data_IF_397663087492
#
_entry.id   IF_397663087492
#
_cell.length_a   1.000
_cell.length_b   1.000
_cell.length_c   1.000
_cell.angle_alpha   90.00
_cell.angle_beta   90.00
_cell.angle_gamma   90.00
#
_symmetry.space_group_name_H-M   'P 1'
#
loop_
_entity.id
_entity.type
_entity.pdbx_description
1 polymer ?
#
# COMPACT_ATOMS: atom_id res chain seq x y z
N UNK A 1 -19.51 -9.26 29.92
CA UNK A 1 -19.08 -8.40 29.68
C UNK A 1 -18.64 -6.76 30.35
N UNK A 2 -17.64 -6.40 30.84
CA UNK A 2 -18.01 -5.34 31.62
C UNK A 2 -18.07 -3.95 30.82
N UNK A 3 -19.10 -3.05 30.13
CA UNK A 3 -19.10 -1.28 30.94
C UNK A 3 -18.74 -1.00 29.34
N UNK A 4 -20.02 -0.82 28.45
CA UNK A 4 -19.55 -0.12 27.51
C UNK A 4 -20.84 0.95 28.41
N UNK A 5 -20.51 2.38 28.60
CA UNK A 5 -20.75 3.34 29.05
C UNK A 5 -22.31 3.85 28.46
N UNK A 6 -23.06 3.86 29.61
CA UNK A 6 -24.43 4.58 28.61
C UNK A 6 -24.67 5.95 28.35
N UNK A 7 -23.14 6.65 28.48
CA UNK A 7 -22.97 7.33 27.61
C UNK A 7 -22.67 7.33 25.86
N UNK A 8 -22.02 6.09 25.58
CA UNK A 8 -21.74 5.71 24.28
C UNK A 8 -22.72 5.23 23.82
N UNK A 9 -23.88 4.59 24.44
CA UNK A 9 -25.08 3.81 23.90
C UNK A 9 -25.83 4.84 23.50
N UNK A 10 -26.06 6.17 24.63
CA UNK A 10 -26.80 7.43 23.95
C UNK A 10 -26.29 8.49 23.08
N UNK A 11 -25.14 8.14 22.85
CA UNK A 11 -24.33 8.61 21.80
C UNK A 11 -24.61 8.25 20.24
N UNK A 12 -24.10 6.80 20.06
CA UNK A 12 -24.81 5.94 18.95
C UNK A 12 -26.69 6.03 18.78
N UNK A 13 -27.07 6.27 19.85
CA UNK A 13 -28.73 6.04 19.69
C UNK A 13 -29.30 7.42 19.15
N UNK A 14 -28.56 8.63 19.78
CA UNK A 14 -28.64 9.93 19.00
C UNK A 14 -28.04 9.53 17.20
N UNK A 15 -27.33 9.69 17.07
CA UNK A 15 -26.70 9.27 15.89
C UNK A 15 -27.41 8.45 14.89
N UNK A 16 -28.40 6.87 15.43
CA UNK A 16 -29.04 6.36 14.57
C UNK A 16 -30.21 7.56 14.28
N UNK A 17 -30.92 7.97 15.20
CA UNK A 17 -32.01 9.09 14.98
C UNK A 17 -31.85 9.94 13.68
N UNK A 18 -30.62 10.39 14.16
CA UNK A 18 -30.13 11.76 13.26
C UNK A 18 -29.93 11.01 11.65
N UNK A 19 -29.68 10.02 11.83
CA UNK A 19 -29.39 8.89 10.45
C UNK A 19 -30.50 8.85 10.12
N UNK A 20 -31.51 8.42 10.52
CA UNK A 20 -32.93 8.14 10.39
C UNK A 20 -33.67 8.91 9.93
N UNK A 21 -33.82 10.59 10.32
CA UNK A 21 -34.15 11.57 9.97
C UNK A 21 -33.95 12.13 8.80
N UNK A 22 -32.51 12.37 8.05
CA UNK A 22 -31.54 12.46 7.22
C UNK A 22 -32.19 11.51 6.27
N UNK A 23 -32.60 10.07 6.41
CA UNK A 23 -32.71 8.81 5.15
C UNK A 23 -34.48 9.24 5.23
N UNK A 24 -34.94 10.05 5.61
CA UNK A 24 -36.48 10.43 4.86
C UNK A 24 -37.03 11.24 4.18
N UNK A 25 -35.91 12.29 3.62
CA UNK A 25 -36.05 12.97 2.61
C UNK A 25 -35.85 12.35 1.14
N UNK A 26 -36.87 12.61 0.22
CA UNK A 26 -36.60 11.68 -1.26
C UNK A 26 -35.13 12.28 -1.61
N UNK A 27 -34.55 10.92 -1.74
CA UNK A 27 -32.96 11.09 -2.50
C UNK A 27 -33.04 12.01 -3.73
N UNK A 28 -32.95 13.12 -4.32
CA UNK A 28 -32.53 13.47 -5.07
C UNK A 28 -32.38 13.19 -6.51
N UNK A 29 -33.33 12.82 -7.11
CA UNK A 29 -32.98 11.89 -8.33
C UNK A 29 -31.91 12.35 -9.14
N UNK A 30 -30.69 11.53 -8.34
CA UNK A 30 -29.49 11.40 -9.84
C UNK A 30 -30.20 11.15 -11.22
N UNK A 31 -29.40 11.94 -11.83
CA UNK A 31 -29.87 11.03 -13.44
C UNK A 31 -29.38 9.68 -13.59
N UNK A 32 -29.75 9.13 -14.27
CA UNK A 32 -30.09 7.34 -14.38
C UNK A 32 -28.20 7.35 -14.59
N UNK A 33 -27.23 6.77 -13.88
CA UNK A 33 -25.75 7.15 -14.23
C UNK A 33 -25.91 6.27 -15.56
N UNK A 34 -25.50 6.91 -16.42
CA UNK A 34 -25.34 6.11 -17.87
C UNK A 34 -23.82 5.43 -17.63
N UNK A 35 -24.27 4.09 -17.43
CA UNK A 35 -23.55 2.76 -18.04
C UNK A 35 -22.38 3.34 -18.46
N UNK A 36 -21.34 4.06 -17.08
CA UNK A 36 -19.90 4.58 -17.84
C UNK A 36 -18.56 3.03 -18.30
N UNK A 37 -18.78 2.47 -19.24
CA UNK A 37 -18.12 1.58 -20.14
C UNK A 37 -17.01 1.87 -20.45
N UNK A 38 -15.72 2.17 -19.57
CA UNK A 38 -14.70 2.47 -20.10
C UNK A 38 -14.74 1.78 -21.59
N UNK A 39 -14.22 2.35 -22.52
CA UNK A 39 -14.21 2.60 -24.11
C UNK A 39 -12.61 2.35 -23.87
N UNK A 40 -12.23 1.42 -23.26
CA UNK A 40 -10.74 0.78 -23.58
C UNK A 40 -10.62 0.85 -24.54
N UNK A 41 -9.15 1.21 -25.19
CA UNK A 41 -9.16 1.21 -26.64
C UNK A 41 -8.81 -0.54 -27.27
N UNK A 42 -9.91 -0.76 -28.10
CA UNK A 42 -9.65 -2.10 -28.34
C UNK A 42 -8.27 -2.75 -29.05
N UNK A 43 -7.64 -3.51 -27.72
CA UNK A 43 -6.38 -4.04 -28.37
C UNK A 43 -6.38 -5.21 -29.56
N UNK A 44 -5.85 -5.73 -30.44
CA UNK A 44 -6.43 -6.66 -31.51
C UNK A 44 -6.58 -7.67 -30.72
N UNK A 45 -7.41 -8.49 -30.70
CA UNK A 45 -7.22 -10.02 -30.11
C UNK A 45 -6.38 -10.49 -31.05
N UNK A 46 -4.71 -10.76 -30.64
CA UNK A 46 -4.16 -11.30 -31.36
C UNK A 46 -3.80 -12.98 -30.34
N UNK A 47 -4.39 -14.23 -31.42
CA UNK A 47 -3.89 -15.46 -30.53
C UNK A 47 -2.80 -16.14 -30.55
N UNK A 48 -2.00 -15.71 -30.67
CA UNK A 48 -0.70 -15.59 -30.70
C UNK A 48 0.10 -14.62 -29.90
N UNK A 49 0.82 -14.55 -28.42
CA UNK A 49 1.58 -13.44 -27.84
C UNK A 49 3.00 -14.33 -27.97
N UNK A 50 3.21 -15.58 -27.98
CA UNK A 50 4.62 -16.03 -28.04
C UNK A 50 5.65 -15.50 -29.00
N UNK A 51 5.11 -14.86 -29.96
CA UNK A 51 5.75 -14.16 -31.24
C UNK A 51 5.87 -12.83 -31.35
N UNK A 52 5.31 -11.87 -30.57
CA UNK A 52 5.35 -10.48 -31.20
C UNK A 52 6.16 -9.87 -30.16
N UNK A 53 7.00 -10.11 -29.41
CA UNK A 53 8.29 -9.47 -29.69
C UNK A 53 9.36 -9.42 -30.30
N UNK A 54 9.40 -8.50 -30.96
CA UNK A 54 10.24 -7.77 -32.09
C UNK A 54 11.60 -8.42 -31.43
N UNK A 55 12.29 -8.79 -31.93
CA UNK A 55 14.52 -8.92 -31.67
C UNK A 55 14.65 -7.95 -31.10
N UNK A 56 14.44 -6.87 -31.42
CA UNK A 56 14.88 -5.50 -31.08
C UNK A 56 14.52 -5.30 -29.73
N UNK A 57 13.54 -5.13 -29.04
CA UNK A 57 12.95 -4.86 -27.73
C UNK A 57 13.86 -5.26 -26.71
N UNK A 58 14.56 -6.41 -26.73
CA UNK A 58 15.60 -6.44 -25.65
C UNK A 58 16.79 -6.29 -25.63
N UNK A 59 17.02 -5.57 -26.82
CA UNK A 59 18.79 -4.32 -26.70
C UNK A 59 18.85 -3.45 -26.41
N UNK A 60 17.43 -2.96 -25.74
CA UNK A 60 17.30 -1.43 -25.32
C UNK A 60 17.49 -1.98 -23.73
N UNK A 61 16.76 -3.22 -23.49
CA UNK A 61 16.33 -3.13 -22.38
C UNK A 61 17.36 -2.98 -20.96
N UNK A 62 16.78 -3.09 -19.93
CA UNK A 62 17.64 -2.24 -18.55
C UNK A 62 18.09 -3.73 -18.79
N UNK A 63 19.94 -4.02 -17.60
CA UNK A 63 20.09 -5.23 -17.25
C UNK A 63 20.05 -5.06 -15.85
N UNK A 64 20.11 -5.28 -14.63
CA UNK A 64 20.60 -5.98 -13.58
C UNK A 64 20.77 -7.29 -12.62
N UNK A 65 22.10 -7.19 -12.97
CA UNK A 65 22.34 -8.98 -12.34
C UNK A 65 23.00 -8.64 -11.15
N UNK A 66 22.61 -8.01 -10.08
CA UNK A 66 23.22 -7.52 -8.74
C UNK A 66 22.11 -8.37 -7.74
N UNK A 67 22.41 -8.75 -7.19
CA UNK A 67 21.89 -9.51 -5.61
C UNK A 67 22.53 -10.01 -4.60
N UNK A 68 22.10 -9.78 -3.42
CA UNK A 68 20.59 -9.42 -3.24
C UNK A 68 20.43 -8.20 -3.71
N UNK A 69 18.97 -8.04 -3.67
CA UNK A 69 18.80 -6.29 -3.78
C UNK A 69 18.70 -5.56 -2.71
N UNK A 70 18.73 -4.14 -1.94
CA UNK A 70 18.49 -3.52 -1.03
C UNK A 70 17.62 -2.54 -0.84
N UNK A 71 17.36 -2.72 0.15
CA UNK A 71 15.85 -2.35 0.81
C UNK A 71 16.08 -0.66 0.98
N UNK A 72 15.22 0.26 0.73
CA UNK A 72 15.26 1.64 0.36
C UNK A 72 15.33 2.22 1.76
N UNK A 73 14.53 1.72 2.71
CA UNK A 73 14.41 1.87 3.95
C UNK A 73 16.34 2.18 4.66
N UNK A 74 16.81 2.90 5.01
CA UNK A 74 18.01 2.43 5.69
C UNK A 74 17.79 2.39 7.14
N UNK A 75 18.45 0.99 7.55
CA UNK A 75 18.46 1.04 8.92
C UNK A 75 19.32 1.34 9.90
N UNK A 76 20.37 2.55 9.41
CA UNK A 76 21.49 3.23 10.21
C UNK A 76 20.84 4.25 10.83
N UNK A 77 20.34 4.82 9.48
CA UNK A 77 19.51 5.95 9.76
C UNK A 77 17.89 5.56 10.91
N UNK A 78 17.45 4.89 10.41
CA UNK A 78 15.89 4.21 11.88
C UNK A 78 16.44 4.10 12.95
N UNK A 79 17.20 3.82 13.50
CA UNK A 79 18.26 3.38 14.64
C UNK A 79 18.49 4.52 15.42
N UNK A 80 18.99 5.76 14.69
CA UNK A 80 19.41 6.69 14.96
C UNK A 80 18.41 7.60 15.66
N UNK A 81 17.41 7.63 14.70
CA UNK A 81 16.28 8.53 15.08
C UNK A 81 15.43 7.53 15.98
N UNK A 82 15.73 6.17 16.36
CA UNK A 82 15.23 5.36 17.40
C UNK A 82 15.57 5.65 18.74
N UNK A 83 16.99 6.28 18.54
CA UNK A 83 17.59 6.18 19.82
C UNK A 83 17.59 7.58 20.33
N UNK A 84 17.36 8.77 19.05
CA UNK A 84 16.91 10.13 19.49
C UNK A 84 15.48 10.68 20.23
N UNK A 85 14.47 10.00 19.88
CA UNK A 85 13.15 10.18 20.13
C UNK A 85 12.77 8.74 20.50
N UNK A 86 13.22 8.22 20.67
CA UNK A 86 12.62 6.69 21.35
C UNK A 86 12.09 5.80 20.57
N UNK A 87 11.67 4.70 21.02
CA UNK A 87 10.71 3.88 20.33
C UNK A 87 9.78 2.89 21.20
N UNK A 88 8.93 2.66 20.94
CA UNK A 88 7.59 2.18 21.79
C UNK A 88 7.50 0.54 21.78
N UNK A 89 8.02 0.06 20.21
CA UNK A 89 8.30 -1.50 20.35
C UNK A 89 9.72 -1.99 19.86
N UNK A 90 10.41 -1.97 21.15
CA UNK A 90 11.60 -2.17 20.58
C UNK A 90 12.05 -4.03 20.11
N UNK A 91 11.15 -4.62 20.21
CA UNK A 91 11.40 -5.75 20.09
C UNK A 91 10.82 -5.60 18.23
N UNK A 92 10.44 -4.91 17.90
CA UNK A 92 9.45 -4.45 16.44
C UNK A 92 10.83 -3.54 15.55
N UNK A 93 10.62 -3.10 16.51
CA UNK A 93 12.14 -1.67 16.01
C UNK A 93 13.19 -3.21 15.53
N UNK A 94 13.83 -3.80 16.47
CA UNK A 94 15.24 -4.97 16.27
C UNK A 94 14.60 -5.88 15.33
N UNK A 95 14.05 -6.73 15.09
CA UNK A 95 12.99 -7.51 13.93
C UNK A 95 13.38 -6.62 12.14
N UNK A 96 12.14 -5.18 12.30
CA UNK A 96 12.30 -4.40 11.36
C UNK A 96 14.11 -4.53 10.73
N UNK A 97 14.98 -3.58 11.74
CA UNK A 97 16.76 -3.83 11.28
C UNK A 97 17.35 -4.97 10.33
N UNK A 98 16.72 -6.27 11.44
CA UNK A 98 17.21 -7.25 11.14
C UNK A 98 17.00 -7.58 9.83
N UNK A 99 15.79 -7.69 9.24
CA UNK A 99 15.09 -7.24 7.69
C UNK A 99 15.69 -6.68 6.77
N UNK A 100 15.84 -5.52 7.19
CA UNK A 100 16.75 -4.15 6.55
C UNK A 100 18.02 -4.60 6.34
N UNK A 101 18.57 -5.25 7.28
CA UNK A 101 19.97 -5.31 6.86
C UNK A 101 20.24 -6.91 6.34
N UNK A 102 19.79 -8.17 6.38
CA UNK A 102 19.38 -9.19 6.15
C UNK A 102 18.57 -9.25 4.73
N UNK A 103 18.31 -8.59 4.30
CA UNK A 103 16.75 -8.73 3.94
C UNK A 103 16.06 -10.00 4.85
N UNK A 104 14.32 -9.27 3.92
CA UNK A 104 13.31 -10.45 5.15
C UNK A 104 12.99 -11.65 4.49
N UNK A 105 13.09 -12.76 5.56
CA UNK A 105 12.29 -13.79 5.31
C UNK A 105 10.94 -13.85 4.85
N UNK A 106 10.97 -14.13 3.43
CA UNK A 106 9.21 -14.60 3.47
C UNK A 106 8.40 -15.73 4.36
N UNK A 107 9.14 -16.39 4.83
CA UNK A 107 8.71 -17.38 5.43
C UNK A 107 8.22 -18.57 5.22
N UNK A 108 8.62 -19.06 3.97
CA UNK A 108 8.46 -20.24 3.33
C UNK A 108 9.25 -21.36 3.66
N UNK A 109 8.23 -22.20 3.90
CA UNK A 109 8.65 -23.76 4.88
C UNK A 109 9.20 -24.48 3.88
N UNK A 110 10.07 -25.59 4.11
CA UNK A 110 10.99 -26.35 3.34
C UNK A 110 10.63 -27.12 1.86
N UNK A 111 9.54 -27.47 2.15
CA UNK A 111 8.97 -28.59 1.45
C UNK A 111 8.43 -27.65 0.38
N UNK A 112 7.65 -26.62 0.45
CA UNK A 112 7.34 -25.73 -0.22
C UNK A 112 8.36 -24.95 -1.25
N UNK A 113 9.79 -25.32 -0.99
CA UNK A 113 10.83 -24.69 -1.61
C UNK A 113 11.41 -25.87 -2.97
N UNK A 114 10.48 -26.50 -3.05
CA UNK A 114 10.63 -27.56 -4.24
C UNK A 114 10.42 -26.51 -5.44
N UNK A 115 10.99 -26.66 -6.40
CA UNK A 115 10.78 -26.48 -8.01
C UNK A 115 9.65 -26.40 -8.66
N UNK A 116 8.69 -24.91 -9.20
CA UNK A 116 7.70 -25.15 -9.70
C UNK A 116 7.46 -24.30 -10.55
N UNK A 117 6.63 -24.56 -11.70
CA UNK A 117 6.73 -23.59 -12.46
C UNK A 117 5.15 -23.28 -13.06
N UNK A 118 5.18 -21.58 -13.14
CA UNK A 118 3.10 -20.97 -13.84
C UNK A 118 3.50 -20.55 -14.74
N UNK A 119 2.38 -20.69 -15.24
CA UNK A 119 2.51 -20.00 -16.61
C UNK A 119 1.50 -18.54 -16.41
N UNK A 120 2.10 -17.61 -17.34
CA UNK A 120 1.08 -16.26 -17.06
C UNK A 120 -0.45 -16.59 -17.42
N UNK A 121 -1.13 -15.41 -16.88
CA UNK A 121 -2.60 -15.18 -16.89
C UNK A 121 -2.80 -14.88 -18.31
N UNK A 122 -3.68 -14.64 -18.82
CA UNK A 122 -4.73 -13.91 -19.86
C UNK A 122 -4.15 -12.81 -19.95
N UNK A 123 -4.51 -11.72 -18.81
CA UNK A 123 -4.67 -10.55 -18.27
C UNK A 123 -3.14 -10.27 -18.96
N UNK A 124 -1.87 -10.71 -18.38
CA UNK A 124 -0.85 -10.37 -18.54
C UNK A 124 -0.04 -10.01 -20.07
N UNK A 125 -1.04 -10.82 -20.68
CA UNK A 125 -0.65 -10.32 -22.08
C UNK A 125 -1.42 -9.59 -22.86
N UNK A 126 -2.47 -9.36 -22.22
CA UNK A 126 -3.59 -8.49 -22.44
C UNK A 126 -2.80 -7.10 -22.27
N UNK A 127 -2.29 -6.99 -21.40
CA UNK A 127 -1.47 -5.27 -20.32
C UNK A 127 0.08 -6.01 -20.78
N UNK A 128 0.42 -6.52 -21.75
CA UNK A 128 1.67 -6.55 -22.48
C UNK A 128 2.47 -5.57 -22.01
N UNK A 129 2.40 -3.99 -23.35
CA UNK A 129 3.23 -3.29 -22.58
C UNK A 129 3.43 -2.61 -21.33
N UNK A 130 2.31 -2.83 -20.73
CA UNK A 130 2.79 -2.23 -19.16
C UNK A 130 3.26 -3.13 -18.50
N UNK A 131 2.80 -4.60 -18.66
CA UNK A 131 3.76 -5.56 -17.95
C UNK A 131 5.45 -5.47 -18.17
N UNK A 132 5.62 -5.04 -19.43
CA UNK A 132 7.29 -4.75 -19.92
C UNK A 132 7.62 -3.47 -19.11
N UNK A 133 6.92 -2.35 -19.13
CA UNK A 133 7.66 -1.05 -18.80
C UNK A 133 7.57 -1.22 -17.39
N UNK A 134 7.17 -2.02 -16.80
CA UNK A 134 7.17 -2.16 -15.22
C UNK A 134 7.95 -2.99 -14.96
N UNK A 135 8.69 -4.02 -15.48
CA UNK A 135 9.64 -4.90 -15.12
C UNK A 135 10.48 -3.97 -15.96
N UNK A 136 10.92 -3.31 -16.74
CA UNK A 136 11.92 -2.35 -17.03
C UNK A 136 12.41 -1.16 -16.06
N UNK A 137 11.31 -0.90 -15.48
CA UNK A 137 11.51 0.36 -13.96
C UNK A 137 11.83 -0.51 -12.83
N UNK A 138 11.38 -1.91 -12.56
CA UNK A 138 12.24 -2.84 -11.70
C UNK A 138 13.29 -3.26 -11.29
N UNK A 139 13.78 -3.37 -12.77
CA UNK A 139 15.04 -3.52 -13.15
C UNK A 139 16.20 -2.45 -13.15
N UNK A 140 15.92 -1.23 -13.47
CA UNK A 140 16.28 0.27 -13.32
C UNK A 140 16.18 0.54 -11.97
N UNK A 141 15.57 0.48 -11.06
CA UNK A 141 15.06 0.67 -9.38
C UNK A 141 15.97 -0.16 -8.66
N UNK A 142 16.93 -1.59 -9.27
CA UNK A 142 17.01 -2.80 -8.83
C UNK A 142 16.64 -3.67 -7.81
N UNK A 143 14.69 -3.32 -7.99
CA UNK A 143 13.67 -4.24 -7.52
C UNK A 143 13.59 -5.65 -7.70
N UNK A 144 14.11 -5.96 -9.23
CA UNK A 144 14.53 -7.01 -9.90
C UNK A 144 15.47 -7.37 -10.56
N UNK A 145 15.96 -8.64 -10.61
CA UNK A 145 17.44 -9.23 -11.63
C UNK A 145 16.69 -9.40 -12.61
N UNK A 146 18.06 -9.56 -13.54
CA UNK A 146 17.76 -9.82 -14.74
C UNK A 146 17.67 -8.82 -15.79
N UNK A 147 17.40 -8.65 -17.23
CA UNK A 147 16.79 -10.45 -17.96
C UNK A 147 18.07 -11.42 -18.22
N UNK A 148 17.95 -12.73 -17.85
CA UNK A 148 18.67 -13.74 -18.07
C UNK A 148 18.31 -14.94 -19.22
N UNK A 149 18.76 -15.79 -19.85
CA UNK A 149 18.51 -16.67 -20.11
C UNK A 149 18.25 -17.80 -19.71
N UNK A 150 17.13 -18.93 -19.76
CA UNK A 150 16.94 -20.48 -19.38
C UNK A 150 17.83 -21.30 -18.48
N UNK A 151 19.05 -20.86 -19.26
CA UNK A 151 20.31 -22.17 -18.76
C UNK A 151 20.54 -20.88 -17.42
N UNK A 152 20.56 -19.90 -17.37
CA UNK A 152 21.01 -19.16 -16.22
C UNK A 152 20.04 -19.39 -14.55
N UNK A 153 19.11 -19.79 -15.07
CA UNK A 153 18.24 -19.91 -14.23
C UNK A 153 18.28 -21.50 -13.20
N UNK A 154 18.50 -20.84 -11.63
CA UNK A 154 18.79 -22.24 -10.96
C UNK A 154 17.72 -23.41 -11.35
N UNK A 155 17.90 -24.72 -11.05
CA UNK A 155 17.38 -25.91 -11.06
C UNK A 155 15.93 -25.81 -10.15
N UNK A 156 16.44 -25.41 -8.90
CA UNK A 156 15.33 -24.89 -7.56
C UNK A 156 14.40 -24.23 -7.21
N UNK A 157 14.81 -23.23 -8.55
CA UNK A 157 13.86 -22.06 -8.66
C UNK A 157 12.75 -21.92 -8.54
N UNK A 158 11.93 -21.44 -8.09
CA UNK A 158 9.87 -21.52 -8.18
C UNK A 158 9.50 -20.63 -9.48
N UNK A 159 8.93 -20.89 -10.32
CA UNK A 159 8.53 -19.64 -11.51
C UNK A 159 7.53 -19.50 -11.28
N UNK A 160 6.73 -18.39 -11.07
CA UNK A 160 5.41 -18.19 -10.77
C UNK A 160 4.83 -17.14 -11.94
N UNK A 161 4.08 -17.89 -12.00
CA UNK A 161 3.25 -16.62 -13.48
C UNK A 161 2.77 -14.91 -13.30
N UNK A 162 2.89 -14.33 -14.15
CA UNK A 162 2.32 -13.16 -13.97
C UNK A 162 0.23 -12.72 -13.89
N UNK A 163 0.12 -12.27 -13.01
CA UNK A 163 -1.09 -11.75 -13.55
C UNK A 163 -1.54 -9.63 -13.44
N UNK A 164 -2.34 -9.41 -13.92
CA UNK A 164 -2.60 -8.06 -13.96
C UNK A 164 -3.90 -7.74 -13.52
N UNK A 165 -4.12 -6.97 -12.78
CA UNK A 165 -5.36 -6.41 -12.17
C UNK A 165 -5.30 -4.90 -12.57
N UNK A 166 -6.02 -4.53 -13.95
CA UNK A 166 -6.49 -2.64 -14.11
C UNK A 166 -7.20 -2.24 -13.05
N UNK A 167 -6.51 -0.94 -13.09
CA UNK A 167 -7.02 0.14 -12.08
C UNK A 167 -8.05 0.86 -12.76
N UNK A 168 -8.93 2.07 -11.97
CA UNK A 168 -9.83 3.31 -12.72
C UNK A 168 -9.33 3.25 -13.26
N UNK A 169 -7.85 4.45 -12.69
CA UNK A 169 -7.29 5.32 -14.27
C UNK A 169 -6.71 4.41 -14.86
N UNK A 170 -7.12 3.85 -15.62
CA UNK A 170 -6.34 3.17 -16.79
C UNK A 170 -5.16 2.22 -16.59
N UNK A 171 -4.66 2.66 -15.76
CA UNK A 171 -3.05 1.94 -15.27
C UNK A 171 -3.02 0.86 -14.23
N UNK A 172 -2.24 -0.17 -14.70
CA UNK A 172 -2.17 -1.62 -14.25
C UNK A 172 -1.42 -1.84 -13.01
N UNK A 173 -2.03 -3.26 -12.22
CA UNK A 173 -1.23 -3.74 -11.22
C UNK A 173 -0.51 -4.94 -11.70
N UNK A 174 0.33 -5.20 -11.61
CA UNK A 174 1.06 -6.05 -11.87
C UNK A 174 1.26 -6.59 -10.64
N UNK A 175 1.28 -7.94 -11.26
CA UNK A 175 1.11 -9.49 -9.47
C UNK A 175 1.60 -10.56 -10.09
N UNK A 176 2.81 -11.44 -9.43
CA UNK A 176 3.53 -12.17 -9.12
C UNK A 176 2.40 -13.41 -8.55
N UNK A 177 1.83 -14.49 -9.41
CA UNK A 177 1.19 -15.10 -8.35
C UNK A 177 1.13 -16.60 -7.73
N UNK A 178 1.93 -15.98 -6.72
CA UNK A 178 2.94 -16.87 -5.56
C UNK A 178 1.58 -18.27 -4.87
N UNK A 179 0.49 -17.77 -5.80
CA UNK A 179 -0.58 -18.81 -4.92
C UNK A 179 -0.85 -20.13 -5.86
N UNK A 180 0.24 -20.20 -6.91
CA UNK A 180 -0.06 -21.54 -8.31
C UNK A 180 1.30 -21.87 -8.04
N UNK A 181 1.47 -23.68 -8.38
CA UNK A 181 0.17 -24.27 -8.11
C UNK A 181 -0.29 -24.18 -7.32
N UNK A 182 -1.79 -24.75 -6.97
CA UNK A 182 -2.05 -24.81 -5.34
C UNK A 182 -1.57 -26.10 -4.88
N UNK A 183 -1.34 -26.35 -3.52
CA UNK A 183 -0.76 -27.26 -2.73
C UNK A 183 1.05 -26.96 -3.26
N UNK A 184 1.92 -26.55 -3.98
CA UNK A 184 2.82 -26.62 -3.90
C UNK A 184 3.44 -25.16 -4.52
N UNK A 185 2.61 -23.99 -4.31
CA UNK A 185 2.87 -22.72 -4.32
C UNK A 185 3.64 -22.16 -3.24
N UNK A 186 4.14 -20.94 -3.25
CA UNK A 186 5.20 -20.03 -2.33
C UNK A 186 3.96 -19.61 -1.01
N UNK A 187 2.98 -19.60 -1.71
CA UNK A 187 2.54 -19.36 -0.39
C UNK A 187 1.43 -20.32 0.15
N UNK A 188 1.18 -21.28 -0.41
CA UNK A 188 0.84 -22.54 0.76
C UNK A 188 1.96 -23.23 1.73
N UNK A 189 3.46 -22.37 1.41
CA UNK A 189 4.11 -22.74 2.62
C UNK A 189 4.39 -21.65 3.66
N UNK A 190 3.54 -21.08 3.56
CA UNK A 190 4.05 -19.54 4.29
C UNK A 190 2.42 -19.43 5.08
N UNK A 191 3.18 -19.60 6.60
CA UNK A 191 2.23 -19.69 7.32
C UNK A 191 1.76 -18.08 7.86
N UNK A 192 0.81 -17.74 7.34
CA UNK A 192 0.37 -16.08 7.78
C UNK A 192 -0.25 -15.37 8.85
N UNK A 193 0.03 -16.32 9.64
CA UNK A 193 -0.33 -15.99 11.07
C UNK A 193 1.48 -15.69 11.87
N UNK A 194 1.97 -16.20 11.32
CA UNK A 194 3.43 -15.61 11.05
C UNK A 194 3.77 -13.99 10.86
N UNK A 195 2.91 -13.46 10.31
CA UNK A 195 3.13 -12.10 9.48
C UNK A 195 1.94 -11.04 9.48
N UNK A 196 0.81 -11.37 11.05
CA UNK A 196 0.18 -10.10 10.89
C UNK A 196 0.21 -8.50 10.48
N UNK A 197 -1.35 -8.79 9.51
CA UNK A 197 -1.05 -6.80 9.08
C UNK A 197 -2.25 -6.23 9.82
N UNK A 198 -2.09 -5.10 10.63
CA UNK A 198 -3.30 -4.59 11.11
C UNK A 198 -3.59 -3.42 10.67
N UNK A 199 -4.88 -3.51 10.31
CA UNK A 199 -5.30 -2.32 9.59
C UNK A 199 -5.90 -1.21 10.15
N UNK A 200 -6.26 -0.19 9.66
CA UNK A 200 -7.39 0.62 10.38
C UNK A 200 -8.24 0.46 9.76
N UNK A 201 -9.52 0.72 10.30
CA UNK A 201 -10.93 0.61 9.36
C UNK A 201 -11.65 1.86 9.23
N UNK A 202 -12.61 2.16 7.98
CA UNK A 202 -13.02 3.46 7.70
C UNK A 202 -13.78 4.08 9.25
N UNK A 203 -14.46 2.97 9.97
CA UNK A 203 -14.91 2.95 11.86
C UNK A 203 -13.79 3.74 12.21
N UNK A 204 -12.24 3.14 12.68
CA UNK A 204 -11.72 3.85 12.96
C UNK A 204 -11.13 4.98 12.78
N UNK A 205 -11.53 5.60 11.39
CA UNK A 205 -10.38 7.16 10.83
C UNK A 205 -11.95 8.15 11.48
N UNK A 206 -13.24 7.56 11.18
CA UNK A 206 -14.36 7.91 11.83
C UNK A 206 -14.17 8.86 13.15
N UNK A 207 -14.07 7.85 14.37
CA UNK A 207 -13.77 7.90 15.68
C UNK A 207 -12.25 9.04 15.87
N UNK A 208 -11.73 8.63 15.05
CA UNK A 208 -10.34 9.73 15.20
C UNK A 208 -10.96 11.13 14.59
N UNK A 209 -11.44 11.26 13.77
CA UNK A 209 -12.21 12.77 13.06
C UNK A 209 -13.53 13.47 13.65
N UNK A 210 -14.31 12.24 15.07
CA UNK A 210 -14.78 12.53 15.90
C UNK A 210 -14.52 13.32 17.00
N UNK A 211 -12.95 12.58 17.53
CA UNK A 211 -12.04 12.90 18.70
C UNK A 211 -11.57 14.29 18.41
N UNK A 212 -10.88 14.58 17.18
CA UNK A 212 -10.36 15.52 16.87
C UNK A 212 -11.32 16.98 16.64
N UNK A 213 -12.49 16.43 16.60
CA UNK A 213 -13.50 17.72 16.85
C UNK A 213 -13.90 18.22 15.39
N UNK A 214 -14.67 19.38 15.80
CA UNK A 214 -15.30 20.11 14.57
C UNK A 214 -14.50 21.41 13.82
N UNK A 215 -14.14 21.18 12.95
CA UNK A 215 -13.00 22.09 11.53
C UNK A 215 -11.88 21.60 11.95
N UNK A 216 -11.66 19.81 12.67
CA UNK A 216 -10.46 20.12 12.81
C UNK A 216 -9.55 19.57 11.30
N UNK A 217 -8.20 19.99 11.11
CA UNK A 217 -7.10 19.67 10.08
C UNK A 217 -7.00 18.28 10.19
N UNK A 218 -7.16 17.43 8.86
CA UNK A 218 -6.50 15.97 8.53
C UNK A 218 -5.55 16.24 7.55
N UNK A 219 -4.66 15.11 7.08
CA UNK A 219 -3.97 15.29 6.32
C UNK A 219 -3.58 13.63 6.04
N UNK A 220 -2.90 13.37 4.79
CA UNK A 220 -2.68 11.74 4.67
C UNK A 220 -1.32 12.05 3.79
N UNK A 221 -1.27 10.42 3.37
CA UNK A 221 0.47 10.10 3.04
C UNK A 221 0.53 8.57 2.81
N UNK A 222 0.75 8.64 1.66
CA UNK A 222 1.02 7.43 0.81
C UNK A 222 2.02 6.71 0.96
N UNK A 223 2.67 5.61 0.75
CA UNK A 223 4.06 5.34 0.49
C UNK A 223 4.09 4.56 -0.99
N UNK A 224 4.85 5.76 -1.90
CA UNK A 224 5.57 4.85 -3.47
C UNK A 224 5.69 3.34 -3.57
N UNK A 225 5.46 2.53 -4.01
CA UNK A 225 6.07 1.54 -4.62
C UNK A 225 6.14 0.24 -2.82
N UNK A 226 4.97 0.86 -1.72
CA UNK A 226 5.44 0.36 -0.60
C UNK A 226 5.84 -1.01 -0.20
N UNK A 227 6.12 -2.38 -0.66
CA UNK A 227 6.49 -3.40 -0.66
C UNK A 227 8.13 -3.25 -0.84
N UNK A 228 8.15 -2.71 -2.02
CA UNK A 228 9.26 -2.22 -2.45
C UNK A 228 10.73 -1.51 -1.70
N UNK A 229 10.25 -1.18 -0.58
CA UNK A 229 11.23 -0.81 0.65
C UNK A 229 11.90 -1.77 1.31
N UNK A 230 11.35 -2.95 1.40
CA UNK A 230 12.08 -3.81 2.07
C UNK A 230 12.75 -5.29 0.66
N UNK A 231 14.20 -5.59 0.80
CA UNK A 231 14.76 -6.41 0.34
C UNK A 231 14.29 -7.55 0.73
N UNK A 232 14.11 -8.71 -0.23
CA UNK A 232 13.97 -10.03 0.25
C UNK A 232 15.25 -10.70 0.62
N UNK A 233 15.65 -11.66 1.64
CA UNK A 233 17.18 -12.15 1.60
C UNK A 233 17.60 -13.32 0.42
N UNK A 234 18.36 -13.32 0.42
CA UNK A 234 19.20 -13.76 -0.58
C UNK A 234 18.50 -15.24 -1.42
N UNK A 235 18.71 -15.93 0.16
CA UNK A 235 18.47 -17.34 -0.31
C UNK A 235 16.90 -17.47 -0.66
N UNK A 236 15.90 -16.60 -0.28
CA UNK A 236 14.25 -16.26 -0.63
C UNK A 236 13.68 -16.02 -1.76
N UNK A 237 15.13 -15.42 -2.80
CA UNK A 237 14.79 -14.47 -3.80
C UNK A 237 14.68 -15.40 -5.10
N UNK A 238 14.96 -17.02 -4.91
CA UNK A 238 14.57 -18.28 -5.74
C UNK A 238 12.97 -18.78 -5.70
N UNK A 239 12.46 -18.27 -5.11
CA UNK A 239 11.09 -18.28 -4.50
C UNK A 239 10.06 -17.44 -5.31
N UNK A 240 10.91 -16.53 -6.34
CA UNK A 240 10.39 -15.38 -6.86
C UNK A 240 10.69 -15.36 -8.27
N UNK A 241 10.97 -15.92 -8.94
CA UNK A 241 11.40 -15.87 -10.50
C UNK A 241 10.25 -16.16 -11.16
N UNK A 242 10.30 -15.19 -12.68
CA UNK A 242 9.10 -15.21 -13.32
C UNK A 242 9.59 -15.17 -14.45
N UNK A 243 8.73 -15.53 -15.57
CA UNK A 243 9.33 -15.62 -17.14
C UNK A 243 8.48 -14.15 -17.64
N UNK A 244 9.36 -13.53 -18.55
CA UNK A 244 8.42 -12.52 -19.67
C UNK A 244 9.19 -12.53 -21.14
N UNK A 245 8.10 -12.53 -22.22
CA UNK A 245 8.81 -12.48 -23.60
C UNK A 245 10.12 -13.37 -23.91
N UNK A 246 10.09 -14.27 -23.31
CA UNK A 246 11.22 -15.69 -23.66
C UNK A 246 12.49 -15.51 -22.58
N UNK A 247 12.19 -14.69 -21.50
CA UNK A 247 13.83 -14.21 -20.65
C UNK A 247 13.27 -14.70 -18.95
N UNK A 248 13.78 -14.76 -18.66
CA UNK A 248 13.33 -15.41 -16.90
C UNK A 248 14.20 -13.54 -16.14
N UNK A 249 13.37 -13.39 -14.97
CA UNK A 249 13.74 -12.87 -14.03
C UNK A 249 13.61 -12.79 -12.82
N UNK A 250 14.13 -12.15 -11.77
CA UNK A 250 13.59 -12.48 -10.30
C UNK A 250 13.58 -11.24 -9.55
N UNK A 251 12.32 -10.97 -8.48
CA UNK A 251 11.87 -10.31 -7.49
C UNK A 251 13.08 -10.30 -7.04
N UNK A 252 13.75 -9.34 -6.13
CA UNK A 252 14.77 -8.70 -5.13
C UNK A 252 14.31 -8.53 -4.11
N UNK A 253 12.47 -7.90 -3.73
CA UNK A 253 12.15 -7.09 -2.86
C UNK A 253 10.79 -7.86 -2.51
N UNK A 254 10.06 -7.15 -1.58
CA UNK A 254 8.43 -7.88 -1.61
C UNK A 254 8.16 -7.29 -2.37
N UNK A 255 6.77 -7.76 -3.09
CA UNK A 255 5.66 -7.97 -3.88
C UNK A 255 4.32 -8.02 -3.78
N UNK A 256 3.49 -7.60 -4.44
CA UNK A 256 2.19 -8.11 -4.62
C UNK A 256 1.89 -9.20 -5.18
N UNK A 257 1.50 -10.30 -3.94
CA UNK A 257 1.16 -11.48 -4.00
C UNK A 257 1.70 -12.75 -2.97
N UNK A 258 2.66 -12.05 -2.36
CA UNK A 258 3.23 -13.05 -1.50
C UNK A 258 2.66 -12.66 -0.50
N UNK A 259 2.28 -14.00 0.28
CA UNK A 259 0.89 -13.80 1.67
C UNK A 259 1.81 -13.17 2.75
N UNK A 260 2.83 -13.15 3.13
CA UNK A 260 3.69 -12.57 4.12
C UNK A 260 3.82 -11.04 4.23
N UNK A 261 4.01 -10.18 2.70
CA UNK A 261 4.60 -9.00 2.32
C UNK A 261 3.64 -7.81 2.92
N UNK A 262 2.64 -8.35 3.26
CA UNK A 262 1.47 -7.21 3.98
C UNK A 262 2.45 -7.14 5.50
N UNK A 263 2.71 -8.35 6.32
CA UNK A 263 2.71 -7.70 7.62
C UNK A 263 4.25 -7.54 7.76
N UNK A 264 5.39 -7.99 6.91
CA UNK A 264 6.33 -7.36 7.09
C UNK A 264 6.78 -5.97 6.80
N UNK A 265 5.78 -5.50 5.84
CA UNK A 265 5.91 -3.96 5.56
C UNK A 265 4.74 -3.01 6.76
N UNK A 266 3.77 -3.93 7.43
CA UNK A 266 3.42 -3.18 8.29
C UNK A 266 3.98 -3.09 9.70
N UNK A 267 5.24 -4.07 9.80
CA UNK A 267 6.01 -3.78 10.76
C UNK A 267 6.69 -2.47 10.67
N UNK A 268 7.57 -2.67 9.38
CA UNK A 268 8.40 -1.28 9.04
C UNK A 268 8.04 0.22 9.23
N UNK A 269 6.30 -0.21 8.48
CA UNK A 269 5.79 1.10 8.70
C UNK A 269 4.74 1.72 9.90
N UNK A 270 5.35 1.01 10.84
CA UNK A 270 4.34 1.02 12.27
C UNK A 270 5.82 1.79 13.10
N UNK A 271 7.10 1.17 12.38
CA UNK A 271 8.42 1.84 13.40
C UNK A 271 8.38 3.03 13.16
N UNK A 272 8.26 3.41 11.44
CA UNK A 272 8.62 4.41 11.10
C UNK A 272 7.26 5.34 11.51
N UNK A 273 6.07 5.13 11.93
CA UNK A 273 5.14 5.63 12.39
C UNK A 273 5.44 6.09 13.99
N UNK A 274 5.33 5.47 14.69
CA UNK A 274 6.22 5.57 15.60
C UNK A 274 6.70 6.75 16.19
N UNK A 275 7.92 6.84 15.25
CA UNK A 275 9.08 7.55 15.43
C UNK A 275 8.71 9.47 14.78
N UNK A 276 8.05 9.36 13.60
CA UNK A 276 7.08 10.44 13.16
C UNK A 276 6.26 10.81 14.22
N UNK A 277 5.83 10.00 15.31
CA UNK A 277 4.67 10.55 16.01
C UNK A 277 5.42 11.12 17.43
N UNK A 278 6.22 10.66 17.33
CA UNK A 278 7.95 11.06 18.52
C UNK A 278 8.08 12.09 18.27
N UNK A 279 8.49 11.95 16.92
CA UNK A 279 9.11 13.55 16.34
C UNK A 279 8.28 14.38 16.53
N UNK A 280 7.36 14.57 15.95
CA UNK A 280 6.29 15.05 16.25
C UNK A 280 5.05 15.85 17.26
N UNK A 281 5.35 14.56 18.37
CA UNK A 281 4.71 14.90 19.79
C UNK A 281 3.15 14.92 19.64
N UNK A 282 2.81 13.42 18.49
CA UNK A 282 1.82 14.08 18.20
C UNK A 282 0.95 12.78 18.49
N UNK A 283 -0.10 12.60 19.14
CA UNK A 283 -0.98 11.25 19.61
C UNK A 283 -1.23 10.30 18.81
N UNK A 284 -0.92 8.78 18.97
CA UNK A 284 -1.28 8.28 18.42
C UNK A 284 -2.46 7.52 17.70
N UNK A 285 -3.20 8.06 18.74
CA UNK A 285 -4.71 7.83 19.10
C UNK A 285 -5.60 8.90 17.39
N UNK A 286 -5.25 9.84 17.19
CA UNK A 286 -5.22 10.35 16.09
C UNK A 286 -4.83 9.98 14.86
N UNK A 287 -3.62 8.87 15.14
CA UNK A 287 -3.40 8.60 13.87
C UNK A 287 -4.71 6.89 13.04
N UNK A 288 -4.41 7.11 12.07
CA UNK A 288 -5.13 5.79 10.83
C UNK A 288 -4.09 5.51 10.17
N UNK A 289 -3.61 4.17 10.22
CA UNK A 289 -2.96 3.29 9.37
C UNK A 289 -3.66 2.14 8.43
N UNK A 290 -3.53 2.12 7.85
CA UNK A 290 -3.84 1.43 6.72
C UNK A 290 -3.12 0.77 5.18
N UNK A 291 -2.23 0.02 5.95
CA UNK A 291 -0.70 -0.28 5.25
C UNK A 291 -0.04 0.84 4.98
N UNK A 292 0.34 1.02 3.95
CA UNK A 292 0.96 2.31 2.98
C UNK A 292 0.18 3.68 3.16
N UNK A 293 -0.84 3.81 3.58
CA UNK A 293 -1.77 5.38 4.05
C UNK A 293 -1.85 4.90 4.93
N UNK A 294 -1.68 6.55 5.82
CA UNK A 294 -1.65 6.91 7.05
C UNK A 294 -2.67 8.22 7.15
N UNK A 295 -3.23 8.86 7.64
CA UNK A 295 -4.26 9.69 7.91
C UNK A 295 -3.86 9.82 9.43
N UNK A 296 -3.80 11.35 9.89
CA UNK A 296 -4.20 11.96 11.14
C UNK A 296 -4.96 13.47 11.08
N UNK A 297 -5.45 13.67 12.15
CA UNK A 297 -6.98 14.70 12.45
C UNK A 297 -5.98 15.41 13.67
N UNK A 298 -6.27 16.89 13.78
CA UNK A 298 -6.07 17.24 15.22
C UNK A 298 -6.99 18.22 15.09
N UNK A 299 -7.29 19.52 16.25
CA UNK A 299 -8.21 20.03 16.34
C UNK A 299 -8.05 21.43 15.84
N UNK A 300 -8.55 22.29 15.22
CA UNK A 300 -8.85 23.26 14.40
C UNK A 300 -7.62 24.10 15.11
N UNK A 301 -7.74 24.64 16.48
CA UNK A 301 -7.10 25.24 17.25
C UNK A 301 -5.43 25.07 17.25
N UNK A 302 -4.96 24.06 17.04
CA UNK A 302 -3.28 23.02 16.89
C UNK A 302 -3.02 23.54 15.63
N UNK A 303 -2.00 23.49 15.52
CA UNK A 303 -0.73 23.01 14.62
C UNK A 303 -0.24 21.65 14.77
N UNK A 304 -0.71 21.29 15.77
CA UNK A 304 -0.50 19.39 15.46
C UNK A 304 -0.15 18.29 14.22
N UNK A 305 -1.46 18.79 13.24
CA UNK A 305 -1.15 18.05 12.19
C UNK A 305 -0.34 18.55 11.00
N UNK A 306 -0.20 20.13 10.97
CA UNK A 306 1.40 20.79 10.70
C UNK A 306 2.46 19.89 10.86
N UNK A 307 2.55 20.02 11.98
CA UNK A 307 3.80 19.26 12.46
C UNK A 307 3.86 17.59 12.33
N UNK A 308 2.75 17.13 12.94
CA UNK A 308 2.86 15.53 12.12
C UNK A 308 3.13 15.92 10.83
N UNK A 309 2.50 15.94 9.80
CA UNK A 309 2.73 16.14 8.47
C UNK A 309 4.25 16.48 8.22
N UNK A 310 4.61 17.52 8.23
CA UNK A 310 6.06 18.07 8.72
C UNK A 310 7.06 17.16 8.72
N UNK A 311 7.20 16.20 10.01
CA UNK A 311 7.58 15.38 10.66
C UNK A 311 7.44 13.97 9.94
N UNK A 312 6.88 13.68 9.35
CA UNK A 312 6.33 12.68 8.51
C UNK A 312 7.33 12.80 6.88
N UNK A 313 6.96 13.88 6.77
CA UNK A 313 8.39 14.24 5.40
C UNK A 313 9.85 14.38 5.63
N UNK A 314 9.97 14.72 6.76
CA UNK A 314 11.26 14.90 7.07
C UNK A 314 12.21 13.66 7.30
N UNK A 315 11.35 12.46 8.40
CA UNK A 315 11.39 11.03 8.44
C UNK A 315 11.42 10.01 7.31
N UNK A 316 10.50 10.41 6.67
CA UNK A 316 11.02 9.58 5.34
C UNK A 316 12.12 9.89 4.34
N UNK A 317 12.37 11.23 3.89
CA UNK A 317 13.30 11.51 3.84
C UNK A 317 14.35 10.96 4.29
N UNK A 318 14.68 11.12 5.31
CA UNK A 318 15.83 10.46 6.19
C UNK A 318 16.56 9.52 6.18
N UNK A 319 15.15 8.54 6.53
CA UNK A 319 15.08 6.85 6.58
C UNK A 319 15.08 6.48 4.90
N UNK A 320 14.85 7.18 4.21
CA UNK A 320 14.60 6.87 2.26
C UNK A 320 13.50 6.29 2.50
N UNK A 321 12.22 6.23 3.16
CA UNK A 321 11.24 6.26 2.33
C UNK A 321 10.72 7.09 1.36
N UNK A 322 9.88 6.18 0.19
CA UNK A 322 9.64 7.09 -0.97
C UNK A 322 8.02 7.55 -0.34
N UNK A 323 7.66 8.61 -0.45
CA UNK A 323 6.22 8.92 -0.44
C UNK A 323 5.49 9.46 -1.77
N UNK A 324 4.33 9.36 -2.04
CA UNK A 324 3.52 9.51 -3.27
C UNK A 324 3.56 10.86 -2.97
N UNK A 325 3.60 11.51 -5.10
CA UNK A 325 3.20 12.91 -4.60
C UNK A 325 2.04 13.53 -3.86
N UNK A 326 2.10 15.13 -3.92
CA UNK A 326 0.83 15.32 -3.23
C UNK A 326 0.41 16.21 -4.57
N UNK A 327 0.76 15.84 -5.75
CA UNK A 327 0.03 16.61 -6.84
C UNK A 327 -1.11 15.64 -6.91
N UNK A 328 -0.86 14.33 -6.20
CA UNK A 328 -2.25 13.62 -6.57
C UNK A 328 -2.92 13.70 -5.07
N UNK A 329 -3.90 14.28 -5.09
CA UNK A 329 -4.71 14.07 -4.02
C UNK A 329 -5.67 13.14 -3.65
N UNK A 330 -5.66 11.98 -4.29
CA UNK A 330 -6.09 10.99 -3.70
C UNK A 330 -5.38 10.04 -3.14
N UNK A 331 -3.70 10.29 -3.13
CA UNK A 331 -2.96 9.58 -2.75
C UNK A 331 -2.44 9.70 -1.57
N UNK A 332 -2.21 10.98 -1.76
CA UNK A 332 -1.11 12.03 -0.66
C UNK A 332 -1.55 13.82 -0.69
N UNK A 333 -1.91 14.23 0.75
CA UNK A 333 -2.14 15.20 0.84
C UNK A 333 -1.81 16.05 2.55
N UNK A 334 -1.42 17.17 2.43
CA UNK A 334 -0.96 17.95 3.26
C UNK A 334 -1.94 18.48 4.19
N UNK A 335 -1.58 18.79 5.39
CA UNK A 335 -2.86 19.73 5.90
C UNK A 335 -4.10 20.27 5.44
N UNK A 336 -5.47 20.23 5.53
CA UNK A 336 -6.61 20.64 4.92
C UNK A 336 -7.67 20.19 5.31
N UNK A 337 -8.90 21.03 5.26
CA UNK A 337 -10.32 21.12 5.55
C UNK A 337 -10.67 20.14 4.99
N UNK A 338 -10.28 19.39 3.92
CA UNK A 338 -10.89 18.33 2.69
C UNK A 338 -9.44 17.14 2.16
N UNK A 339 -10.72 16.21 1.95
CA UNK A 339 -10.04 15.04 1.27
C UNK A 339 -10.70 14.20 0.99
N UNK A 340 -9.87 12.69 0.43
CA UNK A 340 -10.00 11.34 0.29
C UNK A 340 -9.53 10.77 0.99
N UNK A 341 -10.49 10.31 2.34
CA UNK A 341 -9.57 8.88 3.09
C UNK A 341 -10.50 8.09 2.45
N UNK A 342 -9.37 6.89 2.99
CA UNK A 342 -10.14 5.00 2.42
C UNK A 342 -11.34 5.56 1.09
N UNK A 343 -11.08 6.09 0.25
CA UNK A 343 -12.24 6.37 -0.83
C UNK A 343 -13.08 7.01 -0.23
N UNK A 344 -13.86 7.56 0.65
CA UNK A 344 -14.27 8.46 0.75
C UNK A 344 -13.95 9.87 1.18
N UNK A 345 -15.20 10.99 0.51
CA UNK A 345 -14.32 12.13 0.59
C UNK A 345 -14.75 12.86 1.87
N UNK A 346 -14.33 13.49 2.42
CA UNK A 346 -14.45 14.45 3.43
C UNK A 346 -14.23 15.46 4.01
N UNK A 347 -15.29 16.66 3.83
CA UNK A 347 -15.25 18.14 4.04
C UNK A 347 -15.04 18.24 5.89
N UNK A 348 -14.55 18.65 6.74
CA UNK A 348 -14.24 19.20 7.96
C UNK A 348 -14.95 20.46 7.83
N UNK A 349 -15.96 21.16 8.06
CA UNK A 349 -16.16 22.26 7.79
C UNK A 349 -17.70 22.81 9.07
N UNK A 350 -17.20 24.26 9.40
CA UNK A 350 -18.62 24.74 9.99
C UNK A 350 -20.33 24.30 9.68
N UNK A 351 -20.76 24.08 10.09
CA UNK A 351 -22.44 24.02 9.93
C UNK A 351 -22.59 25.16 10.18
N UNK A 352 -22.79 25.96 8.91
CA UNK A 352 -23.71 27.18 8.78
C UNK A 352 -24.75 27.03 9.62
N UNK A 353 -24.99 27.90 10.73
CA UNK A 353 -26.37 27.64 10.75
C UNK A 353 -27.47 28.54 9.75
N UNK A 354 -28.07 28.03 8.99
CA UNK A 354 -29.01 28.88 7.88
C UNK A 354 -29.80 29.74 9.64
N UNK A 355 -30.24 31.16 9.54
CA UNK A 355 -30.38 31.94 9.97
C UNK A 355 -31.85 31.75 9.55
N UNK A 356 -32.37 31.28 9.95
CA UNK A 356 -34.28 30.88 9.70
C UNK A 356 -34.58 32.50 10.13
N UNK A 357 -34.57 33.86 9.21
CA UNK A 357 -35.27 34.42 9.68
C UNK A 357 -36.86 34.59 9.51
N UNK A 358 -37.27 34.84 10.88
CA UNK A 358 -38.53 34.79 10.94
C UNK A 358 -39.05 35.51 10.24
N UNK A 359 -40.25 35.07 9.50
CA UNK A 359 -40.68 36.05 8.46
C UNK A 359 -42.21 36.06 9.49
N UNK A 360 -41.76 38.06 9.62
CA UNK A 360 -43.10 38.26 10.67
C UNK A 360 -44.31 38.08 10.21
N UNK A 361 -45.59 38.20 10.57
CA UNK A 361 -46.72 38.02 10.14
C UNK A 361 -47.12 39.59 9.86
N UNK A 362 -47.65 39.21 8.85
CA UNK A 362 -48.78 40.35 8.76
C UNK A 362 -50.28 39.81 8.51
#
# INVERSE_FOLDING_TARGET
MPGVSQHYISAMLRWQRLWQQTAAAPAPQLPAAKEFKPKFPQIPKRDNYEGCFESQWWENFPINLQCPGKSLVKEKELRKLAHTYGCTDVPRLERVCDRLRNGANIGCKGEFRRPTRSTNASSAHEYGPQVSDAIAVWIQKGFAFGPVAAEQVPRHAKISGIMVRPKPNGTARIILNLSAPKGSSVNDGIDKDEFPATMSSTTAWLEVLYKAGRNCWICKTDWSDAYKHFAVREQDTDLQWFSWGGKYFKELALIFGGSSSAGIFDDGAKVVLDLVCRKAQFPREFVCQHLDNVCAAAADSSDAVHRFDAAFMEVAEYVGVKLAPRDDPDKSFGPSKKGTVFGIFYKVGTVHKHSRTAASPR
#
